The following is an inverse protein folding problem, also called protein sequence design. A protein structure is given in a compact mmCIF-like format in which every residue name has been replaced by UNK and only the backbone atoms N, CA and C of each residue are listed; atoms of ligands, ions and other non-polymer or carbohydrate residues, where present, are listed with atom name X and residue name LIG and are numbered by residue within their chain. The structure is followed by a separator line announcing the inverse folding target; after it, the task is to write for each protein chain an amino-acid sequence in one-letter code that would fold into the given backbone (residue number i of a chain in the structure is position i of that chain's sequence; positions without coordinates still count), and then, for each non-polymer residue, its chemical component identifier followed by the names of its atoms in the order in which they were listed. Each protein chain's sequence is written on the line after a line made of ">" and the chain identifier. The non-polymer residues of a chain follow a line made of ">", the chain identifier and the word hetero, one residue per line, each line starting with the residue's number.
data_IF_598275930800
#
_entry.id   IF_598275930800
#
_cell.length_a   1.000
_cell.length_b   1.000
_cell.length_c   1.000
_cell.angle_alpha   90.00
_cell.angle_beta   90.00
_cell.angle_gamma   90.00
#
_symmetry.space_group_name_H-M   'P 1'
#
loop_
_entity.id
_entity.type
_entity.pdbx_description
1 polymer ?
#
# COMPACT_ATOMS: atom_id res chain seq x y z
N UNK A 1 -21.56 -71.93 47.40
CA UNK A 1 -20.56 -72.57 45.87
C UNK A 1 -20.33 -71.77 44.75
N UNK A 2 -20.04 -70.48 44.57
CA UNK A 2 -19.88 -70.08 42.86
C UNK A 2 -19.11 -69.45 42.58
N UNK A 3 -17.92 -69.97 41.46
CA UNK A 3 -17.23 -69.92 41.27
C UNK A 3 -17.07 -68.32 40.00
N UNK A 4 -16.19 -67.12 40.67
CA UNK A 4 -16.11 -66.37 39.71
C UNK A 4 -14.40 -66.15 38.88
N UNK A 5 -14.62 -65.86 37.71
CA UNK A 5 -14.29 -65.78 36.51
C UNK A 5 -13.13 -64.70 36.39
N UNK A 6 -12.18 -64.81 36.29
CA UNK A 6 -11.51 -63.40 36.07
C UNK A 6 -11.00 -63.34 34.90
N UNK A 7 -11.28 -62.67 33.94
CA UNK A 7 -11.23 -62.31 32.70
C UNK A 7 -9.74 -61.46 32.77
N UNK A 8 -8.75 -61.51 31.58
CA UNK A 8 -7.39 -60.95 31.64
C UNK A 8 -7.96 -59.17 30.84
N UNK A 9 -7.27 -58.39 31.26
CA UNK A 9 -7.06 -57.18 31.17
C UNK A 9 -6.44 -56.74 29.89
N UNK A 10 -6.83 -56.66 28.55
CA UNK A 10 -5.75 -56.06 27.62
C UNK A 10 -5.87 -54.48 27.45
N UNK A 11 -4.57 -53.84 27.87
CA UNK A 11 -3.50 -52.82 27.70
C UNK A 11 -3.28 -52.96 26.26
N UNK A 12 -4.51 -51.70 26.21
CA UNK A 12 -4.43 -51.34 24.69
C UNK A 12 -3.05 -49.76 25.17
N UNK A 13 -1.97 -49.81 24.53
CA UNK A 13 -0.78 -49.42 24.24
C UNK A 13 -1.51 -48.19 23.33
N UNK A 14 -1.57 -46.54 23.68
CA UNK A 14 -1.90 -45.81 22.29
C UNK A 14 -0.22 -45.46 22.18
N UNK A 15 0.00 -45.66 21.02
CA UNK A 15 1.25 -44.98 20.34
C UNK A 15 0.93 -43.76 19.83
N UNK A 16 0.69 -42.47 20.87
CA UNK A 16 0.61 -41.68 19.84
C UNK A 16 2.16 -41.07 19.05
N UNK A 17 1.53 -41.12 17.94
CA UNK A 17 2.75 -40.09 16.36
C UNK A 17 2.60 -39.13 16.89
N UNK A 18 3.27 -38.25 17.70
CA UNK A 18 3.81 -36.98 17.39
C UNK A 18 4.26 -36.61 15.91
N UNK A 19 3.79 -36.55 15.27
CA UNK A 19 3.80 -35.66 13.59
C UNK A 19 4.59 -34.28 14.26
N UNK A 20 5.84 -34.44 14.72
CA UNK A 20 6.55 -33.25 14.32
C UNK A 20 6.60 -32.37 13.26
N UNK A 21 6.01 -31.68 12.84
CA UNK A 21 5.86 -30.02 11.94
C UNK A 21 7.54 -29.81 12.18
N UNK A 22 8.36 -30.48 11.13
CA UNK A 22 10.24 -29.93 10.94
C UNK A 22 9.39 -28.16 10.61
N UNK A 23 10.57 -27.48 11.59
CA UNK A 23 10.20 -26.44 10.69
C UNK A 23 10.65 -26.20 9.81
N UNK A 24 9.89 -25.09 9.38
CA UNK A 24 10.28 -24.79 7.51
C UNK A 24 11.70 -24.19 7.72
N UNK A 25 12.24 -24.94 6.49
CA UNK A 25 13.63 -24.61 6.51
C UNK A 25 13.96 -22.86 6.43
N UNK A 26 14.78 -22.25 7.35
CA UNK A 26 14.56 -20.85 7.89
C UNK A 26 14.93 -19.99 6.61
N UNK A 27 13.72 -19.20 6.26
CA UNK A 27 13.88 -18.56 5.04
C UNK A 27 15.06 -17.72 5.15
N UNK A 28 16.38 -17.16 4.67
CA UNK A 28 17.47 -15.99 4.65
C UNK A 28 17.07 -15.14 5.05
N UNK A 29 17.41 -14.70 6.72
CA UNK A 29 17.48 -13.47 7.08
C UNK A 29 17.76 -12.11 6.22
N UNK A 30 18.40 -12.49 4.99
CA UNK A 30 18.93 -11.60 3.89
C UNK A 30 17.96 -11.41 2.91
N UNK A 31 16.79 -12.63 2.76
CA UNK A 31 15.74 -12.35 1.50
C UNK A 31 15.15 -11.01 1.99
N UNK A 32 15.53 -9.85 1.54
CA UNK A 32 14.16 -9.41 1.48
C UNK A 32 12.93 -9.10 0.83
N UNK A 33 12.41 -8.54 0.94
CA UNK A 33 10.68 -8.50 1.08
C UNK A 33 10.50 -7.86 -0.26
N UNK A 34 9.63 -8.45 -1.01
CA UNK A 34 9.18 -8.14 -2.72
C UNK A 34 7.81 -6.87 -2.38
N UNK A 35 7.90 -5.64 -2.71
CA UNK A 35 6.63 -4.40 -2.61
C UNK A 35 6.00 -4.78 -3.64
N UNK A 36 5.05 -5.52 -3.95
CA UNK A 36 4.17 -5.76 -5.12
C UNK A 36 2.98 -4.76 -5.51
N UNK A 37 2.73 -4.09 -4.65
CA UNK A 37 1.58 -3.05 -4.86
C UNK A 37 1.91 -1.69 -3.91
N UNK A 38 1.00 -0.91 -4.33
CA UNK A 38 0.79 0.54 -3.25
C UNK A 38 0.67 0.17 -2.15
N UNK A 39 2.16 0.48 -1.58
CA UNK A 39 1.99 0.42 0.26
C UNK A 39 2.72 -0.92 0.90
N UNK A 40 3.19 -1.48 -0.33
CA UNK A 40 3.75 -2.89 0.11
C UNK A 40 2.99 -3.96 0.11
N UNK A 41 3.15 -5.30 0.59
CA UNK A 41 2.73 -6.02 0.63
C UNK A 41 1.22 -6.44 1.36
N UNK A 42 1.51 -5.84 2.59
CA UNK A 42 0.56 -5.37 3.28
C UNK A 42 -0.60 -4.15 3.19
N UNK A 43 -0.04 -3.45 2.32
CA UNK A 43 -0.69 -2.59 2.09
C UNK A 43 -0.50 -1.03 3.69
N UNK A 44 -0.16 -1.36 4.26
CA UNK A 44 0.29 -0.33 5.27
C UNK A 44 1.56 0.63 5.51
N UNK A 45 2.35 0.35 4.24
CA UNK A 45 3.51 1.38 4.21
C UNK A 45 4.85 0.49 4.86
N UNK A 46 4.66 -0.35 5.03
CA UNK A 46 5.41 -0.59 6.50
C UNK A 46 6.74 -1.65 5.62
N UNK A 47 7.75 -2.19 5.93
CA UNK A 47 8.33 -3.16 5.26
C UNK A 47 9.05 -3.82 6.76
N UNK A 48 8.89 -5.59 6.10
CA UNK A 48 8.98 -6.23 6.86
C UNK A 48 11.07 -6.65 7.10
N UNK A 49 11.33 -6.16 6.53
CA UNK A 49 13.05 -5.74 6.52
C UNK A 49 13.56 -5.36 7.60
N UNK A 50 15.01 -6.02 8.07
CA UNK A 50 16.00 -5.86 8.82
C UNK A 50 17.23 -5.90 8.91
N UNK A 51 18.23 -5.28 9.65
CA UNK A 51 19.51 -5.06 9.22
C UNK A 51 20.05 -3.88 8.66
N UNK A 52 19.46 -2.90 8.51
CA UNK A 52 19.22 -1.10 8.14
C UNK A 52 20.04 -0.56 8.74
N UNK A 53 20.84 0.32 7.98
CA UNK A 53 21.33 1.86 8.50
C UNK A 53 20.98 2.22 9.59
N UNK A 54 21.47 2.43 10.44
CA UNK A 54 20.91 3.06 11.78
C UNK A 54 20.99 4.63 11.77
N UNK A 55 21.93 5.06 10.95
CA UNK A 55 22.71 6.62 10.60
C UNK A 55 23.06 6.62 9.47
N UNK A 56 23.17 7.30 8.46
CA UNK A 56 24.10 7.75 7.47
C UNK A 56 25.10 9.07 7.36
N UNK A 57 26.19 9.54 7.08
CA UNK A 57 26.94 10.43 6.91
C UNK A 57 26.00 11.97 6.15
N UNK A 58 26.29 12.80 5.98
CA UNK A 58 25.89 14.00 5.20
C UNK A 58 26.05 13.91 3.83
N UNK A 59 26.68 12.81 3.66
CA UNK A 59 26.45 12.45 2.05
C UNK A 59 25.57 11.43 1.43
N UNK A 60 25.12 10.62 2.72
CA UNK A 60 23.91 10.09 2.92
C UNK A 60 24.20 8.50 2.09
N UNK A 61 22.79 7.28 1.92
CA UNK A 61 23.53 6.13 1.88
C UNK A 61 24.03 6.11 0.29
N UNK A 62 25.00 5.17 0.26
CA UNK A 62 25.29 4.93 -1.26
C UNK A 62 23.96 4.80 -2.11
N UNK A 63 24.42 5.80 -3.74
CA UNK A 63 23.27 5.67 -4.45
C UNK A 63 24.05 4.40 -5.36
N UNK A 64 22.66 3.74 -5.56
CA UNK A 64 23.14 2.32 -6.44
C UNK A 64 22.94 2.98 -7.99
N UNK A 65 21.81 4.22 -8.28
CA UNK A 65 21.40 4.48 -10.10
C UNK A 65 20.47 5.83 -9.34
N UNK A 66 20.93 6.63 -10.66
CA UNK A 66 19.96 7.92 -10.44
C UNK A 66 19.31 8.29 -12.04
N UNK A 67 18.31 7.84 -12.84
CA UNK A 67 18.03 8.13 -13.86
C UNK A 67 16.81 8.73 -13.97
N UNK A 68 16.47 9.59 -15.60
CA UNK A 68 15.35 10.32 -15.88
C UNK A 68 13.99 8.77 -16.02
N UNK A 69 13.05 8.97 -15.76
CA UNK A 69 11.80 8.16 -15.99
C UNK A 69 10.77 8.53 -16.76
N UNK A 70 10.77 10.14 -16.72
CA UNK A 70 9.66 11.27 -17.48
C UNK A 70 8.76 11.02 -16.18
N UNK A 71 7.87 12.09 -16.40
CA UNK A 71 7.03 12.69 -15.82
C UNK A 71 5.53 12.07 -15.13
N UNK A 72 5.15 12.11 -13.95
CA UNK A 72 4.37 11.62 -13.21
C UNK A 72 4.55 10.97 -11.53
N UNK A 73 3.32 10.59 -11.15
CA UNK A 73 3.32 10.54 -9.85
C UNK A 73 3.22 9.25 -9.63
N UNK A 74 3.33 8.20 -10.56
CA UNK A 74 3.04 6.51 -9.83
C UNK A 74 4.88 6.23 -9.52
N UNK A 75 4.20 5.26 -7.90
CA UNK A 75 5.42 4.96 -7.29
C UNK A 75 6.05 3.56 -8.03
N UNK A 76 6.49 3.04 -7.04
CA UNK A 76 7.35 1.91 -7.90
C UNK A 76 6.63 1.02 -7.33
N UNK A 77 6.70 -0.46 -8.03
CA UNK A 77 6.73 -2.00 -7.54
C UNK A 77 7.49 -2.59 -7.85
N UNK A 78 8.52 -3.67 -6.88
CA UNK A 78 9.16 -3.92 -6.74
C UNK A 78 9.37 -5.44 -6.45
N UNK A 79 9.91 -7.05 -7.48
CA UNK A 79 9.23 -7.85 -7.57
C UNK A 79 10.93 -8.40 -7.52
N UNK A 80 11.56 -9.50 -7.02
CA UNK A 80 12.75 -9.88 -7.04
C UNK A 80 13.47 -8.64 -7.90
N UNK A 81 14.00 -8.81 -8.92
CA UNK A 81 14.93 -8.20 -9.59
C UNK A 81 14.66 -7.34 -10.38
N UNK A 82 13.27 -6.96 -10.65
CA UNK A 82 11.98 -6.33 -11.50
C UNK A 82 11.80 -5.51 -10.66
N UNK A 83 11.85 -3.96 -11.51
CA UNK A 83 11.17 -2.96 -11.00
C UNK A 83 10.08 -2.49 -12.00
N UNK A 84 8.60 -1.73 -11.49
CA UNK A 84 7.66 -1.35 -12.36
C UNK A 84 6.77 -0.16 -11.93
N UNK A 85 6.66 1.20 -13.12
CA UNK A 85 6.44 1.95 -12.59
C UNK A 85 5.71 2.95 -13.43
N UNK A 86 5.16 3.93 -13.92
CA UNK A 86 4.50 4.33 -15.22
C UNK A 86 5.20 5.69 -14.96
N UNK A 87 5.04 6.89 -16.36
CA UNK A 87 5.56 7.84 -16.68
C UNK A 87 4.84 8.23 -18.18
N UNK A 88 5.38 9.69 -18.49
CA UNK A 88 5.18 10.33 -19.87
C UNK A 88 6.17 10.63 -20.57
N UNK A 89 6.03 9.23 -21.61
CA UNK A 89 6.98 9.15 -22.60
C UNK A 89 6.41 9.82 -23.73
N UNK A 90 6.73 11.10 -24.85
CA UNK A 90 6.07 11.41 -25.98
C UNK A 90 4.68 11.75 -25.56
N UNK A 91 4.08 11.32 -26.07
CA UNK A 91 2.64 12.24 -25.92
C UNK A 91 1.52 10.81 -25.17
N UNK A 92 2.32 10.04 -24.56
CA UNK A 92 1.62 8.65 -23.99
C UNK A 92 1.82 8.65 -22.83
N UNK A 93 1.11 8.13 -22.06
CA UNK A 93 1.62 7.32 -20.59
C UNK A 93 1.98 6.44 -20.76
N UNK A 94 3.20 6.03 -20.21
CA UNK A 94 3.83 4.44 -20.74
C UNK A 94 4.11 3.52 -19.27
N UNK A 95 3.81 2.68 -19.53
CA UNK A 95 4.31 1.30 -17.82
C UNK A 95 5.77 0.73 -18.40
N UNK A 96 6.90 0.84 -17.72
CA UNK A 96 7.44 0.20 -18.00
C UNK A 96 7.91 -1.07 -16.76
N UNK A 97 9.08 -1.72 -17.40
CA UNK A 97 9.55 -2.66 -16.71
C UNK A 97 11.25 -2.35 -16.63
N UNK A 98 11.73 -1.77 -15.30
CA UNK A 98 13.17 -1.89 -15.35
C UNK A 98 13.83 -3.33 -14.46
N UNK A 99 15.46 -3.18 -14.68
CA UNK A 99 16.15 -4.30 -13.92
C UNK A 99 16.47 -3.38 -12.30
N UNK A 100 16.10 -3.81 -11.46
CA UNK A 100 16.45 -2.83 -9.65
C UNK A 100 17.80 -3.29 -9.80
N UNK A 101 19.03 -3.87 -9.99
CA UNK A 101 20.31 -3.59 -10.17
C UNK A 101 21.16 -2.05 -10.73
N UNK A 102 20.50 -1.77 -11.92
CA UNK A 102 20.92 -0.48 -12.33
C UNK A 102 19.82 0.25 -13.30
N UNK A 103 18.79 -0.13 -12.79
CA UNK A 103 17.35 0.43 -13.35
C UNK A 103 17.80 1.12 -14.95
N UNK A 104 18.08 -0.39 -16.24
CA UNK A 104 17.79 -0.06 -17.40
C UNK A 104 16.35 -0.87 -18.01
N UNK A 105 15.99 -0.19 -18.67
CA UNK A 105 14.21 -0.63 -19.32
C UNK A 105 14.60 -2.07 -20.11
N UNK A 106 13.78 -3.09 -19.36
CA UNK A 106 13.40 -4.21 -19.78
C UNK A 106 12.46 -3.99 -20.99
N UNK A 107 11.46 -3.09 -20.72
CA UNK A 107 10.53 -2.89 -21.77
C UNK A 107 9.38 -1.93 -21.36
N UNK A 108 8.95 -1.06 -22.27
CA UNK A 108 8.37 -0.45 -21.90
C UNK A 108 6.36 -0.76 -22.91
N UNK A 109 5.70 0.32 -22.76
CA UNK A 109 4.46 -0.36 -22.98
C UNK A 109 3.27 0.90 -22.56
N UNK A 110 2.65 1.67 -23.99
CA UNK A 110 1.79 3.03 -24.23
C UNK A 110 0.70 1.86 -23.63
N UNK A 111 0.36 3.39 -22.91
CA UNK A 111 -1.14 2.96 -21.95
C UNK A 111 -2.71 3.80 -22.36
N UNK A 112 -1.83 4.96 -23.24
CA UNK A 112 -2.79 5.52 -23.98
C UNK A 112 -2.12 7.30 -23.70
N UNK A 113 -3.08 8.36 -24.23
CA UNK A 113 -2.70 9.26 -24.06
C UNK A 113 -2.41 10.07 -22.73
N UNK A 114 -1.54 11.09 -22.55
CA UNK A 114 -0.85 11.88 -21.50
C UNK A 114 -2.38 12.50 -20.94
N UNK A 115 -2.87 12.29 -19.90
CA UNK A 115 -3.98 13.51 -18.82
C UNK A 115 -3.05 14.38 -18.02
N UNK A 116 -3.57 15.50 -18.90
CA UNK A 116 -2.78 17.12 -18.28
C UNK A 116 -3.27 17.65 -17.24
N UNK A 117 -2.49 18.11 -16.03
CA UNK A 117 -3.28 18.55 -15.13
C UNK A 117 -1.98 19.64 -14.47
N UNK A 118 -2.81 20.30 -13.60
CA UNK A 118 -2.28 21.62 -13.42
C UNK A 118 -0.92 21.29 -12.29
N UNK A 119 -0.98 20.44 -11.46
CA UNK A 119 0.11 19.71 -10.37
C UNK A 119 1.20 18.68 -10.99
N UNK A 120 1.14 18.72 -12.12
CA UNK A 120 2.11 17.69 -12.98
C UNK A 120 0.78 16.89 -13.96
N UNK A 121 1.91 16.08 -14.91
CA UNK A 121 1.02 15.29 -15.94
C UNK A 121 0.85 14.09 -15.60
N UNK A 122 0.36 12.96 -16.20
CA UNK A 122 0.44 11.82 -15.88
C UNK A 122 0.04 10.82 -15.22
N UNK A 123 0.73 9.80 -15.38
CA UNK A 123 0.10 8.53 -14.10
C UNK A 123 0.04 8.67 -12.82
N UNK A 124 -0.71 8.54 -12.02
CA UNK A 124 -0.72 8.29 -10.35
C UNK A 124 -0.80 7.30 -9.98
N UNK A 125 -1.73 6.22 -10.55
CA UNK A 125 -1.51 4.98 -9.68
C UNK A 125 -0.48 4.34 -9.54
N UNK A 126 0.16 3.06 -8.81
CA UNK A 126 0.96 2.54 -8.76
C UNK A 126 0.79 1.29 -9.50
N UNK A 127 1.30 0.07 -10.32
CA UNK A 127 1.41 -0.65 -10.33
C UNK A 127 1.13 -1.73 -9.57
N UNK A 128 0.43 -2.88 -9.80
CA UNK A 128 0.29 -3.86 -8.96
C UNK A 128 0.56 -5.38 -9.49
N UNK A 129 1.60 -6.06 -9.00
CA UNK A 129 1.82 -7.59 -9.47
C UNK A 129 1.72 -8.81 -9.49
N UNK A 130 1.12 -9.41 -9.49
CA UNK A 130 0.76 -10.75 -8.97
C UNK A 130 1.49 -12.31 -10.19
N UNK A 131 2.46 -12.59 -9.85
CA UNK A 131 3.27 -13.82 -10.27
C UNK A 131 3.60 -13.35 -11.87
N UNK A 132 3.43 -13.50 -12.75
CA UNK A 132 3.64 -13.21 -14.27
C UNK A 132 2.63 -12.38 -14.98
N UNK A 133 2.13 -11.60 -14.22
CA UNK A 133 1.40 -10.25 -14.63
C UNK A 133 1.56 -8.77 -13.47
N UNK A 134 1.34 -7.89 -14.42
CA UNK A 134 1.72 -6.93 -13.66
C UNK A 134 0.27 -6.12 -14.10
N UNK A 135 -0.68 -5.16 -13.40
CA UNK A 135 -2.19 -4.38 -13.64
C UNK A 135 -1.34 -3.27 -13.30
N UNK A 136 -2.24 -2.21 -14.98
CA UNK A 136 -1.21 -0.94 -14.71
C UNK A 136 -3.22 -0.13 -14.92
N UNK A 137 -3.17 0.89 -14.47
CA UNK A 137 -4.33 1.79 -14.52
C UNK A 137 -4.00 3.92 -15.03
N UNK A 138 -3.90 3.73 -16.70
CA UNK A 138 -3.46 5.76 -16.62
C UNK A 138 -4.56 6.49 -16.04
N UNK A 139 -3.60 7.79 -16.31
CA UNK A 139 -4.71 8.57 -15.28
C UNK A 139 -5.86 8.71 -16.62
N UNK A 140 -5.85 8.35 -17.54
CA UNK A 140 -7.29 8.24 -18.20
C UNK A 140 -8.01 7.44 -18.38
N UNK A 141 -8.03 6.34 -17.03
CA UNK A 141 -8.85 5.52 -17.14
C UNK A 141 -9.00 3.86 -18.01
N UNK A 142 -7.48 3.92 -18.86
CA UNK A 142 -7.38 2.49 -19.22
C UNK A 142 -6.51 1.55 -18.31
N UNK A 143 -7.11 0.51 -18.33
CA UNK A 143 -6.75 -0.67 -17.50
C UNK A 143 -6.25 -1.93 -18.17
N UNK A 144 -4.89 -2.42 -18.37
CA UNK A 144 -4.04 -3.20 -18.53
C UNK A 144 -3.79 -4.55 -17.75
N UNK A 145 -4.12 -5.31 -18.14
CA UNK A 145 -2.82 -6.46 -17.59
C UNK A 145 -1.94 -7.14 -18.71
N UNK A 146 -0.58 -6.75 -18.16
CA UNK A 146 0.44 -6.80 -18.89
C UNK A 146 1.51 -8.20 -18.25
N UNK A 147 1.94 -8.70 -19.12
CA UNK A 147 2.67 -10.01 -18.60
C UNK A 147 4.40 -9.25 -18.07
N UNK A 148 4.72 -9.31 -16.82
CA UNK A 148 5.77 -9.07 -16.55
C UNK A 148 7.28 -9.52 -17.15
N UNK A 149 7.26 -10.43 -17.98
CA UNK A 149 8.38 -10.88 -18.92
C UNK A 149 8.75 -10.13 -19.94
N UNK A 150 8.04 -9.84 -21.07
CA UNK A 150 8.07 -9.09 -21.87
C UNK A 150 7.08 -7.67 -21.81
N UNK A 151 6.18 -7.54 -21.20
CA UNK A 151 5.12 -6.57 -21.34
C UNK A 151 4.25 -6.56 -22.41
N UNK A 152 3.81 -8.02 -23.04
CA UNK A 152 2.82 -8.44 -23.84
C UNK A 152 1.51 -8.19 -23.40
N UNK A 153 0.34 -7.82 -23.62
CA UNK A 153 -0.80 -7.36 -23.32
C UNK A 153 -1.94 -8.40 -23.28
N UNK A 154 -2.34 -9.20 -22.16
CA UNK A 154 -3.22 -9.95 -21.61
C UNK A 154 -4.61 -9.73 -22.52
N UNK A 155 -4.98 -8.53 -21.23
CA UNK A 155 -6.64 -7.72 -21.65
C UNK A 155 -6.24 -6.33 -21.68
N UNK A 156 -7.16 -5.43 -22.14
CA UNK A 156 -7.38 -4.24 -21.47
C UNK A 156 -9.00 -3.78 -21.21
N UNK A 157 -8.94 -3.12 -20.71
CA UNK A 157 -10.48 -2.05 -20.37
C UNK A 157 -10.37 -1.01 -20.44
N UNK A 158 -11.24 -0.16 -21.09
CA UNK A 158 -11.17 1.75 -20.93
C UNK A 158 -12.72 1.66 -19.97
N UNK A 159 -12.24 1.86 -18.74
CA UNK A 159 -13.29 2.54 -17.53
C UNK A 159 -13.95 3.60 -18.32
N UNK A 160 -13.70 4.61 -18.96
CA UNK A 160 -14.90 5.70 -19.21
C UNK A 160 -15.92 4.96 -20.88
N UNK A 161 -14.87 4.17 -21.65
CA UNK A 161 -16.06 3.69 -21.89
C UNK A 161 -16.96 2.43 -22.22
N UNK A 162 -16.40 1.37 -21.26
CA UNK A 162 -16.99 0.30 -20.92
C UNK A 162 -17.69 0.22 -19.71
N UNK A 163 -17.66 0.75 -18.68
CA UNK A 163 -18.40 1.25 -17.57
C UNK A 163 -19.20 2.74 -17.06
N UNK A 164 -18.76 3.52 -18.27
CA UNK A 164 -19.63 5.05 -18.47
C UNK A 164 -19.16 5.99 -17.32
N UNK A 165 -17.95 5.39 -16.79
CA UNK A 165 -16.75 5.91 -15.87
C UNK A 165 -16.49 7.62 -16.28
N UNK A 166 -17.28 9.13 -15.36
CA UNK A 166 -16.50 9.88 -16.00
C UNK A 166 -14.82 10.00 -15.31
N UNK A 167 -14.30 10.11 -16.09
CA UNK A 167 -12.64 10.96 -15.73
C UNK A 167 -12.71 11.68 -14.64
N UNK A 168 -11.90 11.40 -13.54
CA UNK A 168 -12.09 12.60 -11.92
C UNK A 168 -10.79 13.74 -12.51
N UNK A 169 -10.97 14.47 -12.18
CA UNK A 169 -10.58 15.89 -12.00
C UNK A 169 -9.16 16.31 -12.43
N UNK A 170 -8.68 14.77 -11.49
CA UNK A 170 -7.11 14.73 -10.97
C UNK A 170 -6.84 13.37 -11.84
N UNK A 171 -7.59 12.99 -12.59
CA UNK A 171 -7.50 11.89 -13.20
C UNK A 171 -7.60 10.32 -12.41
N UNK A 172 -7.70 9.18 -12.79
CA UNK A 172 -7.47 7.98 -11.99
C UNK A 172 -6.13 8.10 -11.53
N UNK A 173 -6.41 7.82 -10.07
CA UNK A 173 -4.90 7.59 -9.09
C UNK A 173 -5.47 6.36 -8.41
N UNK A 174 -6.37 5.86 -8.11
CA UNK A 174 -6.22 4.89 -7.03
C UNK A 174 -5.63 3.43 -8.13
N UNK A 175 -4.97 2.64 -7.14
CA UNK A 175 -4.17 1.75 -7.74
C UNK A 175 -5.11 0.02 -7.70
N UNK A 176 -4.97 -0.67 -8.74
CA UNK A 176 -5.58 -1.83 -9.00
C UNK A 176 -5.12 -2.65 -7.22
N UNK A 177 -5.87 -3.39 -7.02
CA UNK A 177 -6.33 -4.18 -5.72
C UNK A 177 -6.09 -5.49 -6.13
N UNK A 178 -5.61 -6.48 -5.70
CA UNK A 178 -5.44 -7.98 -6.45
C UNK A 178 -5.85 -8.62 -4.88
N UNK A 179 -7.00 -9.78 -4.97
CA UNK A 179 -7.12 -10.57 -4.09
C UNK A 179 -7.80 -11.39 -4.12
N UNK A 180 -7.30 -12.68 -4.31
CA UNK A 180 -7.50 -14.39 -5.05
C UNK A 180 -7.75 -13.98 -6.63
N UNK A 181 -9.22 -13.89 -7.24
CA UNK A 181 -9.00 -13.94 -8.52
C UNK A 181 -9.77 -12.84 -9.14
N UNK A 182 -10.02 -11.90 -8.12
CA UNK A 182 -10.35 -10.53 -8.38
C UNK A 182 -9.20 -9.16 -8.08
N UNK A 183 -9.88 -8.53 -9.60
CA UNK A 183 -9.06 -7.03 -9.89
C UNK A 183 -9.92 -6.50 -9.52
N UNK A 184 -9.64 -5.07 -8.21
CA UNK A 184 -10.72 -4.70 -7.45
C UNK A 184 -10.31 -3.27 -7.43
N UNK A 185 -11.30 -2.14 -7.99
CA UNK A 185 -11.19 -0.54 -8.30
C UNK A 185 -12.43 -0.30 -7.82
N UNK A 186 -12.15 1.08 -7.73
CA UNK A 186 -12.87 2.56 -7.71
C UNK A 186 -13.30 3.03 -9.27
N UNK A 187 -13.81 2.39 -9.75
CA UNK A 187 -13.78 2.65 -10.94
C UNK A 187 -14.70 4.05 -11.34
N UNK A 188 -15.65 4.55 -10.52
CA UNK A 188 -16.59 5.66 -10.72
C UNK A 188 -17.28 5.09 -11.99
N UNK A 189 -18.95 5.45 -11.35
CA UNK A 189 -20.21 5.06 -12.11
C UNK A 189 -21.45 5.15 -11.85
N UNK A 190 -22.12 5.17 -12.48
CA UNK A 190 -24.12 5.24 -12.27
C UNK A 190 -24.28 3.63 -12.33
N UNK A 191 -25.25 3.24 -11.91
CA UNK A 191 -26.12 2.01 -11.92
C UNK A 191 -25.40 1.05 -11.60
N UNK A 192 -24.62 1.27 -10.34
CA UNK A 192 -24.18 0.24 -9.54
C UNK A 192 -22.78 0.06 -10.02
N UNK A 193 -22.06 0.84 -11.00
CA UNK A 193 -20.68 0.85 -11.63
C UNK A 193 -19.58 1.71 -10.63
N UNK A 194 -19.93 2.70 -9.53
CA UNK A 194 -18.61 2.74 -8.89
C UNK A 194 -17.57 1.98 -8.02
N UNK A 195 -17.92 0.83 -8.06
CA UNK A 195 -16.92 0.20 -7.52
C UNK A 195 -17.20 -0.96 -8.36
N UNK A 196 -15.85 -1.83 -9.07
CA UNK A 196 -15.65 -3.21 -9.78
C UNK A 196 -15.11 -3.89 -9.61
N UNK A 197 -15.42 -5.05 -9.56
CA UNK A 197 -14.26 -6.43 -9.52
C UNK A 197 -14.32 -6.90 -10.53
N UNK A 198 -13.33 -7.11 -11.48
CA UNK A 198 -13.26 -7.93 -12.14
C UNK A 198 -12.83 -9.56 -12.11
N UNK A 199 -12.66 -10.09 -13.28
CA UNK A 199 -11.69 -11.40 -13.24
C UNK A 199 -10.61 -11.23 -13.73
N UNK A 200 -9.37 -10.98 -12.80
CA UNK A 200 -7.75 -10.44 -13.08
C UNK A 200 -7.43 -11.22 -14.16
N UNK A 201 -7.34 -12.71 -14.89
CA UNK A 201 -6.80 -12.97 -15.81
C UNK A 201 -7.81 -12.92 -17.42
N UNK A 202 -8.81 -12.29 -17.47
CA UNK A 202 -9.86 -11.95 -18.44
C UNK A 202 -10.22 -10.63 -18.52
N UNK A 203 -10.67 -9.60 -17.57
CA UNK A 203 -10.74 -7.99 -17.69
C UNK A 203 -11.77 -8.18 -17.55
N UNK A 204 -12.84 -9.32 -17.58
CA UNK A 204 -14.71 -9.00 -17.56
C UNK A 204 -14.89 -9.18 -15.85
N UNK A 205 -16.22 -7.72 -15.88
CA UNK A 205 -16.59 -7.67 -14.83
C UNK A 205 -17.22 -9.18 -14.35
N UNK A 206 -16.83 -9.40 -12.67
CA UNK A 206 -17.80 -10.19 -12.17
C UNK A 206 -19.04 -9.57 -11.24
N UNK A 207 -18.59 -8.75 -10.35
CA UNK A 207 -18.98 -7.45 -10.02
C UNK A 207 -19.04 -6.46 -10.24
N UNK A 208 -20.52 -5.43 -9.78
CA UNK A 208 -20.53 -3.91 -9.58
C UNK A 208 -21.09 -3.79 -8.46
N UNK A 209 -20.80 -2.35 -7.75
CA UNK A 209 -21.34 -2.16 -6.61
C UNK A 209 -21.24 -0.69 -6.49
N UNK A 210 -22.62 0.11 -5.90
CA UNK A 210 -21.99 1.55 -5.37
C UNK A 210 -22.48 2.68 -6.83
N UNK A 211 -23.18 3.56 -6.56
CA UNK A 211 -23.16 4.52 -7.13
C UNK A 211 -21.94 6.04 -6.87
N UNK A 212 -21.77 6.45 -7.77
CA UNK A 212 -20.95 7.80 -7.65
C UNK A 212 -19.40 7.70 -8.40
N UNK A 213 -18.69 8.92 -8.39
CA UNK A 213 -17.41 9.10 -9.11
C UNK A 213 -16.31 8.48 -8.49
N UNK A 214 -15.41 8.03 -9.34
CA UNK A 214 -14.26 7.81 -9.02
C UNK A 214 -13.19 8.57 -7.93
N UNK A 215 -12.60 7.96 -7.37
CA UNK A 215 -12.22 8.84 -5.76
C UNK A 215 -10.58 8.86 -6.20
N UNK A 216 -9.76 8.84 -5.62
CA UNK A 216 -8.52 9.03 -5.61
C UNK A 216 -7.74 7.86 -4.51
N UNK A 217 -8.01 6.96 -3.32
CA UNK A 217 -8.45 6.47 -2.11
C UNK A 217 -8.01 5.04 -2.99
N UNK A 218 -6.93 4.12 -2.94
CA UNK A 218 -6.52 2.97 -3.21
C UNK A 218 -7.36 2.24 -2.27
N UNK A 219 -8.38 1.13 -2.22
CA UNK A 219 -9.16 0.11 -1.28
C UNK A 219 -8.15 -0.80 -0.56
N UNK A 220 -8.83 -0.79 0.62
CA UNK A 220 -7.81 -2.20 1.47
C UNK A 220 -8.57 -3.44 1.58
N UNK A 221 -7.64 -4.25 1.34
CA UNK A 221 -8.35 -5.70 1.74
C UNK A 221 -7.75 -6.02 2.92
N UNK A 222 -8.80 -6.29 4.18
CA UNK A 222 -8.58 -6.73 5.41
C UNK A 222 -9.24 -8.00 5.56
N UNK A 223 -9.20 -8.77 6.49
CA UNK A 223 -9.45 -9.36 6.98
C UNK A 223 -9.88 -9.11 8.89
N UNK A 224 -11.40 -9.10 8.99
CA UNK A 224 -11.51 -8.92 10.30
C UNK A 224 -12.85 -9.85 10.80
N UNK A 225 -12.94 -10.23 11.84
CA UNK A 225 -13.36 -11.34 12.69
C UNK A 225 -13.50 -13.06 11.72
N UNK A 226 -12.52 -12.89 10.37
CA UNK A 226 -12.77 -14.31 9.57
C UNK A 226 -13.51 -13.42 8.75
N UNK A 227 -13.82 -12.80 7.98
CA UNK A 227 -14.75 -12.48 7.25
C UNK A 227 -13.57 -10.92 6.33
N UNK A 228 -13.41 -11.74 5.07
CA UNK A 228 -12.59 -11.11 3.72
C UNK A 228 -13.79 -9.78 4.01
N UNK A 229 -12.93 -8.62 3.55
CA UNK A 229 -13.40 -7.13 2.93
C UNK A 229 -12.64 -6.39 2.83
N UNK A 230 -13.18 -5.34 1.96
CA UNK A 230 -12.41 -4.61 0.83
C UNK A 230 -13.25 -3.42 1.48
N UNK A 231 -12.29 -2.20 1.46
CA UNK A 231 -12.83 -1.17 2.26
C UNK A 231 -12.13 0.19 1.56
N UNK A 232 -13.13 0.70 1.59
CA UNK A 232 -13.24 2.15 0.42
C UNK A 232 -13.45 3.15 0.93
N UNK A 233 -12.30 4.35 0.90
CA UNK A 233 -13.11 5.84 1.61
C UNK A 233 -12.93 6.36 0.14
N UNK A 234 -14.57 6.95 0.38
CA UNK A 234 -14.77 7.33 -0.69
C UNK A 234 -15.00 8.88 -0.72
N UNK A 235 -13.61 9.16 -1.23
CA UNK A 235 -13.46 10.97 -1.58
C UNK A 235 -15.03 11.77 -2.05
N UNK A 236 -15.50 11.40 -2.77
CA UNK A 236 -16.24 12.00 -3.11
C UNK A 236 -17.88 12.02 -2.29
N UNK A 237 -17.87 10.98 -2.62
CA UNK A 237 -19.38 10.73 -2.15
C UNK A 237 -18.98 10.42 -0.20
N UNK A 238 -18.28 10.83 0.52
CA UNK A 238 -18.58 11.40 1.63
C UNK A 238 -18.56 10.22 2.62
N UNK A 239 -18.16 8.69 2.44
CA UNK A 239 -18.30 7.50 2.92
C UNK A 239 -17.25 6.88 3.43
N UNK A 240 -16.95 6.15 4.16
CA UNK A 240 -16.31 4.99 4.07
C UNK A 240 -17.16 3.72 4.06
N UNK A 241 -17.00 3.20 2.99
CA UNK A 241 -17.55 1.62 3.26
C UNK A 241 -17.19 0.33 2.51
N UNK A 242 -17.23 -0.77 3.08
CA UNK A 242 -16.75 -1.88 2.75
C UNK A 242 -17.48 -3.13 2.62
N UNK A 243 -17.50 -3.74 1.44
CA UNK A 243 -17.78 -4.61 0.62
C UNK A 243 -17.28 -5.82 1.11
N UNK A 244 -18.33 -6.90 0.90
CA UNK A 244 -17.77 -8.50 0.40
C UNK A 244 -16.92 -8.78 -0.78
N UNK A 245 -16.42 -9.98 -0.68
CA UNK A 245 -16.03 -10.76 -1.55
C UNK A 245 -16.93 -10.69 -3.40
N UNK A 246 -18.59 -10.54 -2.89
CA UNK A 246 -19.25 -10.72 -3.56
C UNK A 246 -20.08 -9.79 -3.94
N UNK A 247 -19.35 -8.59 -3.73
CA UNK A 247 -19.92 -6.92 -4.27
C UNK A 247 -20.66 -6.68 -3.15
N UNK A 248 -20.83 -7.43 -2.04
CA UNK A 248 -22.51 -6.93 -1.18
C UNK A 248 -21.75 -5.57 -0.29
N UNK A 249 -22.51 -4.79 0.41
CA UNK A 249 -21.83 -4.06 1.40
C UNK A 249 -22.69 -4.40 2.86
N UNK A 250 -21.00 -5.01 3.18
CA UNK A 250 -20.92 -5.17 4.70
C UNK A 250 -21.20 -4.46 5.61
N UNK A 251 -20.50 -2.81 5.83
CA UNK A 251 -20.95 -1.81 6.66
C UNK A 251 -20.86 -0.78 6.03
N UNK A 252 -21.22 0.39 6.19
CA UNK A 252 -21.43 1.74 5.95
C UNK A 252 -21.00 2.85 7.54
N UNK A 253 -20.10 3.72 6.91
CA UNK A 253 -19.69 4.64 7.58
C UNK A 253 -19.91 6.38 7.45
N UNK A 254 -21.31 7.25 7.51
CA UNK A 254 -21.01 8.27 7.07
C UNK A 254 -19.86 9.11 7.00
N UNK A 255 -18.83 9.58 6.25
CA UNK A 255 -17.62 10.82 6.87
C UNK A 255 -17.69 11.96 5.57
N UNK A 256 -16.75 12.43 6.02
CA UNK A 256 -16.77 14.14 4.99
C UNK A 256 -15.72 13.78 3.98
N UNK A 257 -16.11 14.40 2.94
CA UNK A 257 -15.38 14.60 1.17
C UNK A 257 -13.73 15.07 1.63
N UNK A 258 -13.16 14.59 0.77
CA UNK A 258 -11.82 14.98 0.96
C UNK A 258 -10.50 14.24 1.12
N UNK A 259 -11.07 12.92 1.78
CA UNK A 259 -9.94 11.70 1.46
C UNK A 259 -9.05 11.45 0.08
N UNK A 260 -7.62 11.53 0.50
CA UNK A 260 -6.82 10.85 -0.92
C UNK A 260 -5.78 9.76 -0.04
N UNK A 261 -5.77 10.04 0.99
CA UNK A 261 -5.15 9.11 1.99
C UNK A 261 -5.49 8.12 2.05
N UNK A 262 -4.82 6.54 1.99
CA UNK A 262 -5.25 5.34 2.15
C UNK A 262 -5.62 4.81 3.26
N UNK A 263 -7.00 4.23 4.33
CA UNK A 263 -7.00 3.96 5.35
C UNK A 263 -5.82 2.67 5.90
N UNK A 264 -5.24 3.15 7.47
CA UNK A 264 -4.80 1.65 7.99
C UNK A 264 -6.05 0.99 8.69
N UNK A 265 -5.68 -0.14 8.73
CA UNK A 265 -5.84 -1.22 9.41
C UNK A 265 -5.11 -1.42 10.25
N UNK A 266 -5.72 -1.41 12.08
CA UNK A 266 -5.29 -1.57 13.42
C UNK A 266 -5.78 -3.10 13.56
N UNK A 267 -5.63 -3.94 13.86
CA UNK A 267 -5.63 -5.59 14.25
C UNK A 267 -6.39 -5.20 15.50
N UNK A 268 -7.64 -6.11 15.66
CA UNK A 268 -7.98 -6.82 15.26
C UNK A 268 -8.78 -6.63 14.65
N UNK A 269 -9.70 -4.83 15.10
CA UNK A 269 -10.63 -4.92 14.21
C UNK A 269 -10.90 -3.93 13.98
N UNK A 270 -9.82 -2.70 13.51
CA UNK A 270 -10.42 -1.01 13.38
C UNK A 270 -9.49 -0.70 12.53
N UNK A 271 -10.66 0.50 11.42
CA UNK A 271 -10.28 1.00 10.68
C UNK A 271 -9.74 2.74 10.91
N UNK A 272 -8.64 3.08 10.60
CA UNK A 272 -8.25 4.82 10.43
C UNK A 272 -8.45 5.11 9.36
N UNK A 273 -9.07 6.40 9.11
CA UNK A 273 -8.92 7.45 8.16
C UNK A 273 -8.71 8.34 8.31
N UNK A 274 -8.32 8.92 7.11
CA UNK A 274 -7.73 10.58 7.67
C UNK A 274 -7.89 11.21 6.17
N UNK A 275 -8.03 12.69 6.45
CA UNK A 275 -8.74 13.57 5.30
C UNK A 275 -8.29 15.30 5.48
N UNK A 276 -7.70 15.86 4.26
CA UNK A 276 -7.28 16.81 4.67
C UNK A 276 -8.20 18.18 4.89
N UNK A 277 -7.71 19.27 4.79
CA UNK A 277 -8.32 20.17 4.85
C UNK A 277 -9.00 20.50 6.55
N UNK A 278 -9.85 20.96 6.77
CA UNK A 278 -10.90 20.90 8.37
C UNK A 278 -11.55 19.55 8.48
N UNK A 279 -11.39 18.39 7.84
CA UNK A 279 -12.02 17.08 8.05
C UNK A 279 -11.15 16.43 9.82
N UNK A 280 -9.95 15.86 9.04
CA UNK A 280 -9.28 15.65 10.29
C UNK A 280 -9.05 14.00 9.92
N UNK A 281 -9.08 12.72 11.16
CA UNK A 281 -9.03 11.99 10.81
C UNK A 281 -10.03 11.18 12.24
N UNK A 282 -10.39 9.88 11.74
CA UNK A 282 -11.25 8.87 12.75
C UNK A 282 -10.98 8.06 12.95
N UNK A 283 -11.07 6.73 13.82
CA UNK A 283 -11.12 5.16 14.64
C UNK A 283 -12.43 4.97 14.27
N UNK A 284 -12.42 3.77 13.79
CA UNK A 284 -13.76 3.29 13.55
C UNK A 284 -13.67 1.84 14.15
N UNK A 285 -14.46 0.96 14.97
CA UNK A 285 -13.93 -0.13 15.60
C UNK A 285 -15.31 -0.78 14.64
N UNK A 286 -15.14 -2.21 14.30
CA UNK A 286 -16.11 -2.94 13.00
C UNK A 286 -16.12 -3.74 14.07
N UNK A 287 -17.68 -4.18 14.66
CA UNK A 287 -18.16 -5.47 15.32
C UNK A 287 -18.85 -6.27 14.55
N UNK A 288 -18.94 -7.70 15.03
CA UNK A 288 -19.65 -8.90 13.95
C UNK A 288 -20.59 -8.68 13.72
N UNK A 289 -21.26 -8.98 12.71
CA UNK A 289 -22.46 -9.32 12.35
C UNK A 289 -23.12 -10.07 13.05
N UNK A 290 -24.77 -9.41 12.92
CA UNK A 290 -25.53 -10.67 13.83
C UNK A 290 -26.65 -10.68 13.41
N UNK A 291 -27.60 -11.16 13.69
CA UNK A 291 -28.83 -11.58 13.01
C UNK A 291 -29.72 -10.12 13.08
N UNK A 292 -29.63 -9.45 13.76
CA UNK A 292 -29.93 -8.06 13.95
C UNK A 292 -29.96 -7.09 13.16
N UNK A 293 -29.08 -7.24 12.85
CA UNK A 293 -27.81 -6.29 11.79
C UNK A 293 -28.32 -6.55 10.13
N UNK A 294 -29.24 -7.67 10.25
CA UNK A 294 -29.38 -8.03 8.41
C UNK A 294 -27.98 -8.78 7.87
N UNK A 295 -27.24 -9.41 8.43
CA UNK A 295 -25.73 -10.18 8.41
C UNK A 295 -24.74 -8.62 8.24
N UNK A 296 -24.55 -7.86 8.56
CA UNK A 296 -24.33 -6.55 8.59
C UNK A 296 -23.28 -6.11 9.62
N UNK A 297 -21.96 -5.92 9.48
CA UNK A 297 -21.10 -5.47 10.84
C UNK A 297 -21.64 -4.22 11.34
N UNK A 298 -21.59 -4.20 12.82
CA UNK A 298 -21.79 -2.95 13.36
C UNK A 298 -20.53 -2.21 13.37
N UNK A 299 -20.52 -0.20 13.55
CA UNK A 299 -19.72 0.44 13.25
C UNK A 299 -19.69 1.17 13.98
N UNK A 300 -18.55 1.44 15.03
CA UNK A 300 -18.49 2.51 16.15
C UNK A 300 -17.48 3.25 16.09
N UNK A 301 -17.68 4.99 16.12
CA UNK A 301 -16.89 5.30 16.08
C UNK A 301 -16.06 5.99 17.63
N UNK A 302 -14.42 5.05 18.03
CA UNK A 302 -13.72 5.17 19.17
C UNK A 302 -13.24 6.86 19.26
N UNK A 303 -12.85 7.06 18.53
CA UNK A 303 -12.60 9.13 18.16
C UNK A 303 -12.93 9.15 16.83
N UNK A 304 -12.99 10.89 16.55
CA UNK A 304 -12.84 12.01 15.51
C UNK A 304 -12.40 12.77 15.90
N UNK A 305 -11.00 13.32 15.26
CA UNK A 305 -10.40 14.28 16.11
C UNK A 305 -9.96 15.29 14.66
N UNK A 306 -8.96 16.42 14.54
CA UNK A 306 -8.30 16.90 13.58
C UNK A 306 -7.20 16.99 14.30
N UNK A 307 -6.53 15.94 14.59
CA UNK A 307 -5.29 15.60 15.04
C UNK A 307 -4.43 15.66 14.06
N UNK A 308 -4.62 14.62 12.89
CA UNK A 308 -4.11 14.20 11.96
C UNK A 308 -5.04 14.25 10.38
N UNK A 309 -4.12 14.96 9.71
CA UNK A 309 -4.95 16.00 8.28
C UNK A 309 -4.07 15.40 6.78
N UNK A 310 -4.24 14.34 6.52
CA UNK A 310 -3.59 13.55 5.96
C UNK A 310 -3.90 13.97 4.34
N UNK A 311 -2.95 14.68 3.47
CA UNK A 311 -3.36 14.96 2.35
C UNK A 311 -3.43 14.29 1.48
N UNK A 312 -1.98 14.21 0.31
CA UNK A 312 -1.93 12.86 -0.54
C UNK A 312 -1.17 11.68 0.20
N UNK A 313 -0.59 11.88 1.26
CA UNK A 313 0.35 11.02 1.65
C UNK A 313 -0.05 10.22 2.61
N UNK A 314 -0.16 9.00 2.97
CA UNK A 314 -1.29 8.20 3.98
C UNK A 314 -0.15 8.08 4.67
N UNK A 315 -0.56 7.60 6.14
CA UNK A 315 0.01 7.55 7.07
C UNK A 315 0.82 5.77 7.50
N UNK A 316 1.49 5.63 8.51
CA UNK A 316 1.89 4.22 8.65
C UNK A 316 1.61 4.20 10.40
N UNK A 317 1.24 2.84 10.46
CA UNK A 317 0.87 2.30 11.81
C UNK A 317 2.80 1.44 12.14
N UNK A 318 2.60 1.76 13.19
CA UNK A 318 3.90 1.06 13.84
C UNK A 318 3.82 1.03 15.40
N UNK A 319 4.09 0.19 16.12
CA UNK A 319 3.92 -0.43 17.53
C UNK A 319 3.06 0.44 18.56
N UNK A 320 1.69 0.75 18.06
CA UNK A 320 0.93 1.32 18.54
C UNK A 320 0.27 2.59 18.21
N UNK A 321 1.20 3.15 17.31
CA UNK A 321 1.10 4.62 17.07
C UNK A 321 1.23 4.90 15.79
N UNK A 322 0.41 5.97 14.93
CA UNK A 322 0.40 6.23 13.87
C UNK A 322 1.24 7.80 13.58
N UNK A 323 2.48 7.23 12.60
CA UNK A 323 3.08 8.28 11.95
C UNK A 323 2.67 8.59 10.99
N UNK A 324 2.60 10.35 10.46
CA UNK A 324 1.63 10.36 8.96
C UNK A 324 2.03 12.19 9.21
N UNK A 325 1.51 12.87 8.22
CA UNK A 325 1.87 14.29 7.61
C UNK A 325 0.44 14.95 8.24
N UNK A 326 0.40 15.76 9.08
CA UNK A 326 -0.76 16.48 9.14
C UNK A 326 -0.54 17.60 8.69
N UNK A 327 -1.00 17.99 7.29
CA UNK A 327 -0.64 18.83 5.88
C UNK A 327 0.72 18.40 5.94
N UNK A 328 1.52 19.90 6.53
CA UNK A 328 2.57 20.16 6.39
C UNK A 328 3.93 20.05 7.18
N UNK A 329 3.10 19.35 8.35
CA UNK A 329 3.76 18.89 9.78
C UNK A 329 3.57 17.06 9.66
N UNK A 330 5.01 16.50 10.10
CA UNK A 330 5.32 15.30 10.53
C UNK A 330 4.81 15.07 12.20
N UNK A 331 3.89 14.28 12.52
CA UNK A 331 3.21 13.72 13.87
C UNK A 331 3.14 12.72 13.91
N UNK A 332 3.42 11.90 15.01
CA UNK A 332 3.10 10.94 16.20
C UNK A 332 1.93 10.55 17.19
N UNK A 333 0.52 10.03 16.74
CA UNK A 333 -0.02 9.87 17.90
C UNK A 333 -0.34 8.59 18.24
N UNK A 334 -0.54 8.64 19.19
CA UNK A 334 -0.94 7.35 20.58
C UNK A 334 -2.45 6.66 19.21
N UNK A 335 -2.51 5.29 18.16
CA UNK A 335 -3.63 5.09 17.65
C UNK A 335 -4.72 4.69 18.23
N UNK A 336 -4.93 4.59 19.36
CA UNK A 336 -6.17 3.86 20.29
C UNK A 336 -6.55 5.51 20.43
N UNK A 337 -5.89 6.16 21.00
CA UNK A 337 -6.97 7.75 21.40
C UNK A 337 -6.72 8.93 20.53
N UNK A 338 -6.11 8.89 19.69
CA UNK A 338 -5.70 10.10 19.09
C UNK A 338 -4.77 11.05 19.63
N UNK A 339 -4.01 10.67 20.89
CA UNK A 339 -3.19 11.75 21.76
C UNK A 339 -2.07 12.37 20.67
N UNK A 340 -1.87 13.19 20.68
CA UNK A 340 -0.45 13.42 20.05
C UNK A 340 1.11 13.27 21.10
N UNK A 341 1.22 12.47 20.62
CA UNK A 341 3.13 12.52 21.11
C UNK A 341 3.87 13.22 20.84
N UNK A 342 4.20 13.91 19.16
CA UNK A 342 5.12 14.94 19.10
C UNK A 342 4.57 15.32 17.37
N UNK A 343 4.95 16.38 17.20
CA UNK A 343 4.90 17.50 16.21
C UNK A 343 6.34 17.83 15.45
N UNK A 344 6.63 17.53 14.29
CA UNK A 344 7.52 18.48 13.37
C UNK A 344 7.65 18.59 12.49
N UNK A 345 8.18 19.99 11.79
CA UNK A 345 7.84 21.09 11.11
C UNK A 345 9.13 20.80 9.83
N UNK A 346 8.87 21.49 8.57
CA UNK A 346 9.97 21.96 8.01
C UNK A 346 10.45 20.80 6.53
N UNK A 347 9.35 19.69 6.78
CA UNK A 347 9.03 18.90 5.90
C UNK A 347 8.26 18.98 4.32
N UNK A 348 7.66 19.82 4.63
CA UNK A 348 6.55 20.17 3.66
C UNK A 348 4.94 19.10 3.98
N UNK A 349 4.47 19.19 2.84
CA UNK A 349 3.59 17.78 2.13
C UNK A 349 4.58 16.76 1.96
N UNK A 350 5.40 16.17 2.52
CA UNK A 350 6.20 14.58 2.28
C UNK A 350 5.56 13.36 2.35
N UNK A 351 5.72 12.63 2.29
CA UNK A 351 5.69 10.65 2.58
C UNK A 351 6.91 10.22 3.62
N UNK A 352 6.37 8.74 3.71
CA UNK A 352 6.98 8.17 4.66
C UNK A 352 6.64 6.60 4.39
N UNK A 353 7.70 5.99 4.96
CA UNK A 353 7.55 4.46 5.12
C UNK A 353 7.87 3.94 6.47
N UNK A 354 7.56 3.16 6.90
CA UNK A 354 8.20 2.53 8.45
C UNK A 354 9.58 1.04 8.29
N UNK A 355 9.84 0.90 8.83
CA UNK A 355 10.76 -0.60 8.34
C UNK A 355 12.21 -0.54 9.70
N UNK A 356 12.24 -1.86 10.33
CA UNK A 356 12.90 -1.87 10.84
C UNK A 356 13.19 -0.83 12.60
N UNK A 357 12.14 -0.59 13.21
CA UNK A 357 12.04 0.63 14.02
C UNK A 357 12.46 2.07 13.71
N UNK A 358 12.33 1.97 12.32
CA UNK A 358 12.56 3.59 11.35
C UNK A 358 11.86 4.15 10.94
N UNK A 359 11.98 5.38 10.56
CA UNK A 359 10.95 6.37 9.73
C UNK A 359 11.75 6.55 8.40
N UNK A 360 11.91 6.19 7.35
CA UNK A 360 12.18 6.76 5.57
C UNK A 360 11.04 7.78 5.47
N UNK A 361 11.76 9.39 5.49
CA UNK A 361 10.59 10.06 5.39
C UNK A 361 11.11 11.11 4.12
N UNK A 362 10.39 11.48 3.22
CA UNK A 362 10.52 12.04 2.06
C UNK A 362 9.94 13.43 2.04
N UNK A 363 10.40 14.27 2.22
CA UNK A 363 9.69 15.75 2.00
C UNK A 363 9.54 16.08 0.33
N UNK A 364 8.87 16.90 0.72
CA UNK A 364 8.18 17.16 -0.71
C UNK A 364 9.11 18.43 -1.78
N UNK A 365 10.09 18.40 -0.94
CA UNK A 365 11.24 19.09 -1.71
C UNK A 365 12.34 18.21 -1.68
N UNK A 366 12.58 17.02 -1.25
CA UNK A 366 13.74 15.66 -1.83
C UNK A 366 14.49 15.44 -0.72
N UNK A 367 13.95 16.11 -0.16
CA UNK A 367 14.72 16.02 1.68
C UNK A 367 14.33 14.50 1.73
N UNK A 368 15.84 13.55 1.96
CA UNK A 368 15.37 12.42 2.90
C UNK A 368 15.74 12.29 3.77
N UNK A 369 15.17 11.88 4.95
CA UNK A 369 15.44 11.80 6.48
C UNK A 369 15.08 10.88 6.84
N UNK A 370 16.01 10.16 7.69
CA UNK A 370 15.86 8.94 8.84
C UNK A 370 15.90 9.43 9.82
N UNK A 371 14.27 8.90 11.11
CA UNK A 371 14.42 8.72 11.96
C UNK A 371 14.04 7.99 13.11
N UNK A 372 13.95 7.57 14.22
CA UNK A 372 13.60 6.26 14.88
C UNK A 372 11.92 6.18 15.10
N UNK A 373 11.42 5.57 14.90
CA UNK A 373 9.69 5.26 15.04
C UNK A 373 9.20 4.74 16.59
N UNK A 374 9.41 6.45 17.14
CA UNK A 374 8.90 6.22 18.30
C UNK A 374 8.14 6.95 19.24
N UNK A 375 7.57 7.14 19.98
CA UNK A 375 6.83 8.08 20.32
C UNK A 375 7.32 9.34 21.35
N UNK A 376 8.53 9.21 22.36
CA UNK A 376 8.72 9.62 23.19
C UNK A 376 9.39 11.14 22.69
N UNK A 377 9.25 10.72 21.16
CA UNK A 377 10.32 12.10 20.77
C UNK A 377 10.47 12.17 19.16
N UNK A 378 10.50 13.22 18.41
CA UNK A 378 10.99 13.07 17.11
C UNK A 378 12.90 12.60 17.08
N UNK A 379 13.79 11.59 16.62
CA UNK A 379 14.85 11.61 16.87
C UNK A 379 15.76 11.11 15.65
N UNK A 380 15.89 12.54 14.84
CA UNK A 380 16.66 12.55 13.18
C UNK A 380 18.15 11.72 13.47
N UNK A 381 17.99 10.33 12.60
CA UNK A 381 19.75 9.82 12.94
C UNK A 381 20.15 10.03 11.21
N UNK A 382 19.67 10.89 10.37
CA UNK A 382 20.58 11.24 9.19
C UNK A 382 19.54 12.11 8.19
N UNK A 383 20.29 12.78 7.41
CA UNK A 383 19.21 13.76 6.37
C UNK A 383 19.98 13.82 5.19
N UNK A 384 19.42 13.60 3.80
CA UNK A 384 20.10 14.58 3.06
C UNK A 384 19.35 14.78 1.75
N UNK A 385 20.03 15.76 1.07
CA UNK A 385 19.20 16.05 -0.33
C UNK A 385 19.56 15.28 -1.24
N UNK A 386 18.73 14.77 -2.13
CA UNK A 386 18.30 13.25 -3.00
C UNK A 386 17.71 13.68 -4.09
N UNK A 387 16.51 14.58 -4.03
CA UNK A 387 16.04 14.77 -5.64
C UNK A 387 15.71 16.28 -5.44
N UNK A 388 15.73 16.82 -6.66
CA UNK A 388 15.21 18.33 -6.82
C UNK A 388 13.89 18.61 -7.22
N UNK A 389 13.13 18.32 -7.91
CA UNK A 389 11.50 17.94 -8.19
C UNK A 389 11.04 17.90 -7.14
N UNK A 390 9.50 17.71 -7.63
CA UNK A 390 8.44 17.30 -6.70
C UNK A 390 8.33 15.81 -6.41
N UNK A 391 8.65 15.85 -4.87
CA UNK A 391 8.67 14.50 -4.34
C UNK A 391 7.14 14.31 -3.14
N UNK A 392 6.29 13.56 -4.75
CA UNK A 392 4.78 13.36 -4.04
C UNK A 392 4.30 12.13 -3.82
N UNK A 393 5.76 11.08 -4.26
CA UNK A 393 5.16 9.81 -4.07
C UNK A 393 5.55 9.00 -3.38
N UNK A 394 5.39 8.39 -2.50
CA UNK A 394 5.88 7.54 -0.70
C UNK A 394 7.07 6.34 -1.72
N UNK A 395 8.11 6.34 -0.61
CA UNK A 395 9.41 6.03 -0.28
C UNK A 395 8.91 4.37 -0.67
N UNK A 396 9.65 3.53 -1.02
CA UNK A 396 9.33 2.06 -1.21
C UNK A 396 10.71 1.21 -0.75
N UNK A 397 11.00 0.22 0.08
CA UNK A 397 11.75 -0.34 0.43
C UNK A 397 11.75 -1.99 0.11
N UNK A 398 13.05 -2.25 -0.45
CA UNK A 398 12.48 -3.74 -1.07
C UNK A 398 14.04 -4.49 -1.76
N UNK A 399 14.39 -5.41 -0.36
CA UNK A 399 15.73 -5.85 -0.59
C UNK A 399 16.68 -5.04 -0.27
N UNK A 400 16.79 -4.07 1.09
CA UNK A 400 17.65 -3.34 1.51
C UNK A 400 18.18 -2.20 0.52
N UNK A 401 17.12 -1.86 -0.45
CA UNK A 401 17.04 -0.56 -1.58
C UNK A 401 16.21 -0.06 -1.40
N UNK A 402 16.18 1.65 -1.07
CA UNK A 402 15.60 2.49 -0.85
C UNK A 402 15.43 2.89 -2.31
N UNK A 403 14.14 2.66 -2.79
CA UNK A 403 13.56 3.49 -4.16
C UNK A 403 12.82 4.51 -4.39
N UNK A 404 13.44 6.15 -4.63
CA UNK A 404 12.80 7.21 -4.59
C UNK A 404 12.57 7.72 -6.02
N UNK A 405 11.57 8.52 -5.79
CA UNK A 405 10.85 9.51 -7.18
C UNK A 405 10.51 10.80 -6.87
N UNK A 406 10.86 11.57 -7.76
CA UNK A 406 10.34 12.73 -8.46
C UNK A 406 9.83 13.04 -9.22
N UNK A 407 8.55 14.16 -9.65
CA UNK A 407 8.47 14.30 -10.56
C UNK A 407 8.56 13.47 -12.34
N UNK A 408 10.10 13.81 -12.32
CA UNK A 408 10.94 13.29 -13.79
C UNK A 408 11.69 12.17 -13.32
N UNK A 409 12.46 12.32 -11.97
CA UNK A 409 13.69 10.95 -11.63
C UNK A 409 12.79 10.15 -10.49
N UNK A 410 14.20 8.87 -10.84
CA UNK A 410 14.36 8.12 -9.92
C UNK A 410 15.86 7.71 -9.18
N UNK A 411 15.60 7.54 -7.81
CA UNK A 411 17.35 7.62 -7.00
C UNK A 411 17.19 6.39 -6.76
N UNK A 412 18.07 5.02 -6.53
CA UNK A 412 18.14 3.95 -5.94
C UNK A 412 19.06 3.98 -5.01
N UNK A 413 19.11 3.78 -3.66
CA UNK A 413 19.78 3.98 -2.11
C UNK A 413 19.88 2.49 -1.91
N UNK A 414 21.48 2.51 -1.45
CA UNK A 414 21.51 1.10 -0.50
C UNK A 414 21.63 1.64 1.00
N UNK A 415 20.73 0.70 1.39
CA UNK A 415 20.18 1.02 2.80
C UNK A 415 20.67 -0.25 4.08
N UNK A 416 21.46 -1.12 3.21
CA UNK A 416 21.78 -2.45 4.10
C UNK A 416 23.02 -1.96 5.19
N UNK A 417 22.81 -2.49 6.16
CA UNK A 417 24.00 -2.27 7.06
C UNK A 417 25.18 -3.32 6.55
N UNK A 418 26.13 -2.99 6.28
CA UNK A 418 27.00 -3.17 5.77
C UNK A 418 27.83 -4.93 6.72
N UNK A 419 28.11 -6.00 5.69
CA UNK A 419 28.13 -7.52 6.47
C UNK A 419 29.37 -6.65 7.34
N UNK A 420 29.59 -7.05 8.41
CA UNK A 420 31.15 -7.11 9.45
C UNK A 420 32.24 -7.63 8.52
N UNK A 421 33.34 -7.25 8.20
CA UNK A 421 34.68 -7.12 7.80
C UNK A 421 34.63 -9.03 8.60
N UNK A 422 34.82 -9.94 8.04
CA UNK A 422 34.95 -11.10 8.09
C UNK A 422 35.93 -10.97 8.62
N UNK A 423 35.96 -12.07 9.71
CA UNK A 423 37.19 -12.30 10.84
C UNK A 423 37.87 -13.36 10.08
N UNK A 424 39.18 -13.47 9.01
CA UNK A 424 39.39 -14.37 8.40
C UNK A 424 39.62 -15.58 9.42
N UNK A 425 39.36 -16.48 8.87
CA UNK A 425 39.42 -18.10 9.95
C UNK A 425 41.02 -17.91 10.22
N UNK A 426 41.51 -18.53 11.32
CA UNK A 426 43.19 -18.25 11.45
C UNK A 426 43.37 -19.75 10.59
#
# INVERSE_FOLDING_TARGET
>A
MKKLWRAPGVLAAILLFGAGLAPAAGADPSAGTDWPQFRGPQQNGVSAEKGLLRSWPESGPKVLWKKPVGSGFSTVTVVGDALYTMAVEGESETAYRLRTPDGEVVWRVPLGPVFPEAFGNGPRSTPTVEGDVVYVLSATGRLHALKTKDGSRLWEMDLVKELGSPTPNRGFASSPLVDGDLLILEAGGKEGKAVVALDKKTGKVRWSALDGKAGYVTPLAVTIDGVRQYVFVRTIEGDIVSLLPDGKVHWRHPWKMGAIASPLFLPPNRIFASATDDIGSVLLEIGKADDKSDGKATVREIWNSRVMKNHFSSSVLYEGHIYGFDNASLKCIVAETGEQKWVQRGYGKGSLIAADGLLYILSDQGQLVLAEAMPAGFQEKGRVKVMEGKTWTAPVLSRGRLYLRDEDEMIVLDVRTPAAPGKEAP
#
